data_IF_033544043639
#
_entry.id   IF_033544043639
#
_cell.length_a   1.000
_cell.length_b   1.000
_cell.length_c   1.000
_cell.angle_alpha   90.00
_cell.angle_beta   90.00
_cell.angle_gamma   90.00
#
_symmetry.space_group_name_H-M   'P 1'
#
loop_
_entity.id
_entity.type
_entity.pdbx_description
1 polymer ?
#
# COMPACT_ATOMS: atom_id res chain seq x y z
N UNK A 1 6.65 5.99 21.16
CA UNK A 1 7.53 5.14 20.41
C UNK A 1 7.43 4.40 19.68
N UNK A 2 6.39 4.53 19.26
CA UNK A 2 5.71 3.15 18.05
C UNK A 2 6.11 3.15 16.75
N UNK A 3 6.01 4.23 16.33
CA UNK A 3 6.00 4.70 14.52
C UNK A 3 7.69 4.31 14.63
N UNK A 4 8.75 5.01 14.90
CA UNK A 4 10.05 4.44 14.45
C UNK A 4 10.08 3.20 14.65
N UNK A 5 9.95 2.25 15.64
CA UNK A 5 10.04 0.97 15.43
C UNK A 5 9.21 0.26 14.37
N UNK A 6 7.62 0.82 14.01
CA UNK A 6 6.94 0.06 12.67
C UNK A 6 8.05 0.68 11.77
N UNK A 7 8.74 1.63 11.39
CA UNK A 7 9.59 2.00 10.28
C UNK A 7 10.51 1.12 10.31
N UNK A 8 11.42 0.93 10.90
CA UNK A 8 12.23 -0.12 11.17
C UNK A 8 12.00 -1.54 10.82
N UNK A 9 10.69 -2.15 11.46
CA UNK A 9 10.68 -3.59 11.25
C UNK A 9 10.27 -3.58 9.66
N UNK A 10 9.16 -2.90 9.25
CA UNK A 10 9.08 -2.47 7.67
C UNK A 10 10.63 -2.57 6.64
N UNK A 11 11.40 -1.59 7.63
CA UNK A 11 12.64 -1.74 6.46
C UNK A 11 13.24 -2.89 6.65
N UNK A 12 13.41 -3.37 7.59
CA UNK A 12 14.15 -4.94 8.04
C UNK A 12 13.31 -5.90 7.06
N UNK A 13 12.22 -5.72 6.67
CA UNK A 13 11.32 -7.24 5.80
C UNK A 13 11.85 -6.23 4.12
N UNK A 14 11.75 -5.29 4.07
CA UNK A 14 12.39 -4.70 2.58
C UNK A 14 13.97 -5.43 2.26
N UNK A 15 14.59 -5.39 3.68
CA UNK A 15 16.18 -5.89 3.38
C UNK A 15 15.83 -7.56 3.47
N UNK A 16 14.96 -8.11 3.91
CA UNK A 16 14.95 -9.24 4.23
C UNK A 16 13.94 -10.10 3.71
N UNK A 17 13.87 -10.89 2.54
CA UNK A 17 12.71 -11.60 1.47
C UNK A 17 11.99 -12.91 2.12
N UNK A 18 13.02 -13.15 2.90
CA UNK A 18 12.38 -14.97 3.21
C UNK A 18 11.21 -14.78 4.28
N UNK A 19 10.37 -13.74 4.58
CA UNK A 19 9.64 -13.61 5.69
C UNK A 19 8.32 -14.00 4.95
N UNK A 20 7.26 -14.96 5.31
CA UNK A 20 6.02 -15.24 4.22
C UNK A 20 5.36 -14.79 3.86
N UNK A 21 4.93 -14.40 2.70
CA UNK A 21 4.38 -13.53 1.88
C UNK A 21 2.85 -12.82 2.75
N UNK A 22 2.40 -13.05 3.70
CA UNK A 22 1.28 -13.18 4.18
C UNK A 22 1.29 -12.03 5.56
N UNK A 23 1.97 -11.08 5.26
CA UNK A 23 1.80 -9.87 5.90
C UNK A 23 1.44 -8.60 5.17
N UNK A 24 0.27 -8.75 4.36
CA UNK A 24 -0.41 -7.21 4.20
C UNK A 24 0.01 -6.66 5.09
N UNK A 25 0.69 -5.21 4.78
CA UNK A 25 0.49 -4.10 6.29
C UNK A 25 -0.71 -3.84 6.75
N UNK A 26 -0.59 -4.89 8.08
CA UNK A 26 -1.69 -4.72 8.97
C UNK A 26 -1.89 -3.14 9.67
N UNK A 27 -2.33 -2.35 8.40
CA UNK A 27 -2.40 -1.08 8.62
C UNK A 27 -3.62 -0.12 7.75
N UNK A 28 -3.78 -0.80 6.84
CA UNK A 28 -4.56 -0.29 5.40
C UNK A 28 -5.95 -0.21 5.43
N UNK A 29 -6.70 -1.09 6.45
CA UNK A 29 -8.20 -0.72 6.85
C UNK A 29 -8.78 -0.44 8.07
N UNK A 30 -7.70 0.35 8.35
CA UNK A 30 -8.26 1.23 9.81
C UNK A 30 -8.17 2.78 9.01
N UNK A 31 -9.39 3.20 8.58
CA UNK A 31 -10.48 4.58 8.59
C UNK A 31 -9.82 5.32 7.36
N UNK A 32 -10.93 6.11 7.10
CA UNK A 32 -10.56 6.85 5.72
C UNK A 32 -9.49 8.24 6.12
N UNK A 33 -8.28 7.54 6.19
CA UNK A 33 -7.49 8.77 6.39
C UNK A 33 -7.36 9.90 5.53
N UNK A 34 -8.14 11.42 6.39
CA UNK A 34 -7.84 12.31 5.78
C UNK A 34 -6.61 12.64 4.79
N UNK A 35 -6.39 13.58 3.83
CA UNK A 35 -5.37 13.59 2.83
C UNK A 35 -4.33 14.37 3.36
N UNK A 36 -4.89 15.00 5.10
CA UNK A 36 -3.31 15.74 5.69
C UNK A 36 -2.92 14.96 5.95
N UNK A 37 -3.47 13.75 6.87
CA UNK A 37 -2.76 12.89 8.07
C UNK A 37 -1.75 11.55 6.93
N UNK A 38 -2.48 11.89 5.74
CA UNK A 38 -1.16 10.94 4.71
C UNK A 38 0.16 12.05 4.52
N UNK A 39 -0.08 13.35 4.71
CA UNK A 39 0.67 14.14 3.94
C UNK A 39 1.82 13.96 5.36
N UNK A 40 1.67 14.14 6.21
CA UNK A 40 2.62 14.29 7.86
C UNK A 40 3.32 13.04 8.33
N UNK A 41 2.39 12.09 8.25
CA UNK A 41 2.58 10.33 8.15
C UNK A 41 4.24 9.96 6.82
N UNK A 42 3.93 10.74 5.86
CA UNK A 42 5.06 10.89 4.72
C UNK A 42 6.24 11.30 4.89
N UNK A 43 6.26 12.55 5.93
CA UNK A 43 7.30 13.41 6.15
C UNK A 43 8.08 12.89 7.23
N UNK A 44 7.42 12.23 8.33
CA UNK A 44 8.37 11.56 9.25
C UNK A 44 8.78 9.92 9.36
N UNK A 45 8.13 9.43 8.22
CA UNK A 45 8.91 8.34 7.60
C UNK A 45 9.87 8.44 6.79
N UNK A 46 9.96 9.64 5.90
CA UNK A 46 11.01 10.26 5.25
C UNK A 46 12.05 10.35 6.06
N UNK A 47 12.00 11.09 7.29
CA UNK A 47 13.00 11.37 8.23
C UNK A 47 13.73 9.70 8.53
N UNK A 48 12.76 8.51 9.20
CA UNK A 48 13.08 7.33 9.69
C UNK A 48 14.00 6.45 8.86
N UNK A 49 13.70 6.99 7.10
CA UNK A 49 14.44 6.53 6.17
C UNK A 49 16.10 7.34 5.98
N UNK A 50 15.80 8.93 5.63
CA UNK A 50 17.40 9.35 5.65
C UNK A 50 17.99 9.35 7.37
N UNK A 51 17.88 8.77 7.97
CA UNK A 51 18.65 8.10 9.85
C UNK A 51 18.79 6.69 9.37
N UNK A 52 18.06 5.50 8.84
CA UNK A 52 18.51 4.26 8.52
C UNK A 52 19.49 4.18 7.40
N UNK A 53 20.00 4.82 6.16
CA UNK A 53 20.36 5.11 5.57
C UNK A 53 22.07 5.48 5.90
N UNK A 54 21.76 6.77 6.67
CA UNK A 54 23.28 6.95 7.13
C UNK A 54 23.44 6.22 7.71
N UNK A 55 22.66 5.47 8.69
CA UNK A 55 23.55 4.18 9.58
C UNK A 55 24.36 3.03 8.82
N UNK A 56 23.47 2.85 8.23
CA UNK A 56 23.66 1.49 7.01
C UNK A 56 25.22 2.18 6.02
N UNK A 57 25.17 3.51 6.09
CA UNK A 57 26.16 3.88 5.27
C UNK A 57 27.96 4.18 6.00
N UNK A 58 27.77 4.55 7.20
CA UNK A 58 28.37 5.14 8.25
C UNK A 58 29.15 3.22 9.01
N UNK A 59 28.12 2.31 9.11
CA UNK A 59 28.45 0.61 8.90
C UNK A 59 29.08 0.24 7.87
N UNK A 60 29.34 0.77 6.70
CA UNK A 60 30.06 0.10 5.71
C UNK A 60 28.90 -0.85 5.06
N UNK A 61 27.50 -0.49 5.53
CA UNK A 61 26.74 -1.57 4.80
C UNK A 61 25.99 -1.09 3.61
N UNK A 62 26.85 -0.36 2.32
CA UNK A 62 26.45 -0.05 1.45
C UNK A 62 25.45 -0.39 0.73
N UNK A 63 25.79 -1.78 -0.17
CA UNK A 63 24.60 -2.83 -0.54
C UNK A 63 23.33 -2.44 0.04
N UNK A 64 23.05 -2.72 1.32
CA UNK A 64 21.89 -2.40 2.22
C UNK A 64 21.70 -1.49 1.89
N UNK A 65 22.04 -0.36 1.90
CA UNK A 65 21.38 1.11 2.36
C UNK A 65 21.04 1.29 0.61
N UNK A 66 21.69 0.54 -0.51
CA UNK A 66 21.58 0.96 -1.70
C UNK A 66 20.10 0.23 -2.25
N UNK A 67 20.11 -0.93 -1.74
CA UNK A 67 18.68 -1.54 -1.75
C UNK A 67 17.50 -1.25 -1.17
N UNK A 68 18.02 -0.96 0.47
CA UNK A 68 17.11 -0.09 0.71
C UNK A 68 16.19 1.15 0.22
N UNK A 69 16.87 2.12 -0.36
CA UNK A 69 16.75 3.23 -0.96
C UNK A 69 15.69 3.12 -2.54
N UNK A 70 16.55 2.09 -3.00
CA UNK A 70 15.92 1.35 -4.31
C UNK A 70 14.14 1.14 -4.00
N UNK A 71 14.42 0.04 -3.49
CA UNK A 71 13.14 -0.73 -2.64
C UNK A 71 11.91 0.37 -1.94
N UNK A 72 12.32 1.26 -1.40
CA UNK A 72 11.53 2.04 -0.84
C UNK A 72 11.50 3.32 -1.31
N UNK A 73 11.66 3.56 -2.45
CA UNK A 73 10.86 4.24 -3.53
C UNK A 73 9.87 3.56 -4.51
N UNK A 74 9.83 2.03 -4.98
CA UNK A 74 9.26 1.22 -4.93
C UNK A 74 7.80 1.24 -4.27
N UNK A 75 7.83 0.86 -3.15
CA UNK A 75 6.55 1.11 -2.54
C UNK A 75 6.01 2.32 -2.23
N UNK A 76 6.45 3.98 -2.40
CA UNK A 76 5.94 4.85 -2.74
C UNK A 76 5.13 4.77 -3.58
N UNK A 77 5.78 4.42 -4.53
CA UNK A 77 5.16 4.35 -6.18
C UNK A 77 3.65 3.90 -6.05
N UNK A 78 4.24 2.57 -5.35
CA UNK A 78 3.06 1.61 -5.30
C UNK A 78 1.92 1.58 -4.45
N UNK A 79 2.03 2.51 -3.30
CA UNK A 79 0.44 3.32 -2.20
C UNK A 79 0.16 4.67 -3.07
N UNK A 80 1.18 5.24 -3.64
CA UNK A 80 0.74 6.68 -4.83
C UNK A 80 -0.45 5.85 -5.82
N UNK A 81 0.06 4.49 -6.29
CA UNK A 81 -0.81 4.08 -7.48
C UNK A 81 -2.38 3.60 -6.66
N UNK A 82 -1.92 2.81 -5.50
CA UNK A 82 -3.11 2.32 -5.14
C UNK A 82 -4.06 2.89 -3.98
N UNK A 83 -3.77 4.44 -3.80
CA UNK A 83 -4.43 5.16 -3.72
C UNK A 83 -5.06 5.75 -4.52
N UNK A 84 -4.48 5.92 -5.86
CA UNK A 84 -5.39 6.89 -7.05
C UNK A 84 -6.19 5.88 -7.54
N UNK A 85 -5.92 4.54 -7.68
CA UNK A 85 -6.76 3.29 -7.84
C UNK A 85 -7.80 3.53 -7.01
N UNK A 86 -7.61 3.34 -5.54
CA UNK A 86 -8.63 3.36 -4.68
C UNK A 86 -10.04 4.89 -4.80
N UNK A 87 -9.45 6.25 -5.09
CA UNK A 87 -10.20 7.08 -5.80
C UNK A 87 -10.88 7.64 -6.26
N UNK A 88 -10.42 6.58 -7.80
CA UNK A 88 -10.71 7.06 -9.01
C UNK A 88 -12.08 5.86 -9.05
N UNK A 89 -12.05 4.69 -8.16
CA UNK A 89 -12.79 3.43 -8.55
C UNK A 89 -13.51 3.37 -7.34
N UNK A 90 -13.42 4.30 -6.56
CA UNK A 90 -14.76 4.23 -5.24
C UNK A 90 -16.22 4.20 -5.61
N UNK A 91 -16.42 5.11 -6.24
CA UNK A 91 -17.96 5.23 -6.35
C UNK A 91 -18.19 4.25 -8.22
N UNK A 92 -19.59 4.01 -8.12
CA UNK A 92 -20.17 3.05 -8.93
C UNK A 92 -21.66 3.64 -9.51
N UNK A 93 -22.29 3.71 -10.51
CA UNK A 93 -23.26 4.13 -11.10
C UNK A 93 -23.75 3.22 -11.12
N UNK A 94 -25.36 3.29 -10.92
CA UNK A 94 -26.45 2.04 -10.83
C UNK A 94 -27.46 2.68 -12.48
N UNK A 95 -27.20 1.67 -13.30
CA UNK A 95 -27.78 2.02 -14.52
C UNK A 95 -26.62 2.64 -15.67
N UNK A 96 -27.84 3.65 -16.82
CA UNK A 96 -26.90 4.08 -17.52
C UNK A 96 -25.60 5.09 -17.09
N UNK A 97 -24.34 4.92 -17.23
CA UNK A 97 -23.52 5.85 -16.53
C UNK A 97 -23.35 7.29 -16.79
N UNK A 98 -24.57 7.89 -17.53
CA UNK A 98 -24.79 8.83 -17.74
C UNK A 98 -25.56 10.04 -17.14
N UNK A 99 -26.20 9.12 -15.87
CA UNK A 99 -27.68 9.74 -15.52
C UNK A 99 -27.96 9.31 -14.23
N UNK A 100 -26.97 8.14 -13.53
CA UNK A 100 -26.85 7.31 -12.15
C UNK A 100 -26.40 8.47 -11.22
N UNK A 101 -27.03 8.46 -9.63
CA UNK A 101 -26.07 8.59 -8.59
C UNK A 101 -24.97 7.99 -8.29
N UNK A 102 -23.88 8.66 -8.44
CA UNK A 102 -22.57 7.84 -7.85
C UNK A 102 -22.72 7.41 -6.62
N UNK A 103 -22.72 5.78 -6.26
CA UNK A 103 -22.64 5.64 -5.08
C UNK A 103 -21.05 4.80 -4.33
N UNK A 104 -21.15 4.77 -3.10
CA UNK A 104 -19.97 3.79 -2.74
C UNK A 104 -19.72 2.56 -3.32
N UNK A 105 -18.85 1.85 -3.92
CA UNK A 105 -18.45 0.59 -4.10
C UNK A 105 -18.90 -0.32 -2.52
N UNK A 106 -18.34 0.24 -1.82
CA UNK A 106 -18.47 -0.50 -0.09
C UNK A 106 -19.51 -0.76 0.38
N UNK A 107 -20.97 0.01 0.11
CA UNK A 107 -22.38 0.13 0.49
C UNK A 107 -23.06 -0.80 -0.24
N UNK A 108 -22.71 -1.02 -1.16
CA UNK A 108 -23.24 -1.96 -2.35
C UNK A 108 -22.81 -3.37 -2.05
N UNK A 109 -21.78 -3.77 -1.61
CA UNK A 109 -21.27 -5.43 -1.52
C UNK A 109 -21.66 -5.37 -0.05
N UNK A 110 -22.68 -6.52 0.29
CA UNK A 110 -23.25 -7.07 1.36
C UNK A 110 -22.28 -8.33 1.68
N UNK A 111 -22.05 -8.84 1.02
CA UNK A 111 -20.89 -10.25 1.11
C UNK A 111 -19.91 -10.07 -0.07
N UNK A 112 -18.31 -9.99 0.02
CA UNK A 112 -17.78 -10.67 -1.63
C UNK A 112 -16.91 -12.02 -1.25
N UNK A 113 -17.85 -12.58 -2.30
CA UNK A 113 -17.22 -13.95 -2.08
C UNK A 113 -16.05 -14.19 -3.27
N UNK A 114 -14.46 -14.08 -3.06
CA UNK A 114 -13.60 -14.49 -4.52
C UNK A 114 -13.96 -15.72 -4.30
N UNK A 115 -14.95 -16.21 -5.85
CA UNK A 115 -14.44 -17.42 -6.65
C UNK A 115 -13.95 -17.70 -7.23
N UNK A 116 -13.21 -18.58 -7.56
CA UNK A 116 -12.16 -19.17 -8.71
C UNK A 116 -13.49 -19.50 -10.06
N UNK A 117 -12.71 -18.41 -11.12
CA UNK A 117 -13.30 -17.88 -12.66
C UNK A 117 -12.95 -19.52 -12.56
N UNK A 118 -14.25 -20.32 -12.64
CA UNK A 118 -14.29 -21.65 -14.22
C UNK A 118 -14.03 -21.32 -15.37
N UNK A 119 -13.18 -21.81 -16.37
CA UNK A 119 -12.93 -22.36 -17.41
C UNK A 119 -14.40 -22.19 -18.52
N UNK A 120 -15.36 -21.49 -18.84
CA UNK A 120 -16.34 -21.37 -19.35
C UNK A 120 -15.63 -21.96 -20.47
N UNK A 121 -16.03 -23.26 -20.96
CA UNK A 121 -15.62 -23.92 -22.45
C UNK A 121 -17.36 -23.55 -22.91
N UNK A 122 -17.16 -23.16 -24.74
CA UNK A 122 -18.34 -22.66 -25.28
C UNK A 122 -19.09 -24.01 -26.10
N UNK A 123 -19.46 -24.27 -26.10
CA UNK A 123 -20.10 -25.52 -27.32
C UNK A 123 -20.45 -25.10 -28.74
N UNK A 124 -19.96 -25.75 -29.30
CA UNK A 124 -19.99 -25.28 -30.65
C UNK A 124 -21.15 -25.82 -31.73
#
# INVERSE_FOLDING_TARGET
MTFVKNELKMFKRILSPELPEGFESQKQDKEVVDAEDEKQESSAREGALKITLHVLRKMNQKELADTLEKNELAVICQRELKSNLKNKFQCVFEGIAKQGNPTLLNKIYTDLYITEGGTGEVNN
#
